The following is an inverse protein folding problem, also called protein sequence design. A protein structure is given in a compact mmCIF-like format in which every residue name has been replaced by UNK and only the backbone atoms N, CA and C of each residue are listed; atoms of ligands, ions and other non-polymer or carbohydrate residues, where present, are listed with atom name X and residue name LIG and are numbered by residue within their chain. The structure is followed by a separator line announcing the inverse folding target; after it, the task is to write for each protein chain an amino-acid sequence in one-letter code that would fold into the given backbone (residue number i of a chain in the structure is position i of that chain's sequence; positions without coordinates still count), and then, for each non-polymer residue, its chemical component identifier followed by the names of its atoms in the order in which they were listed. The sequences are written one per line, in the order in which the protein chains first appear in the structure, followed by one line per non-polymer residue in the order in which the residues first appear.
data_IF_845889487990
#
_entry.id   IF_845889487990
#
_cell.length_a   1.000
_cell.length_b   1.000
_cell.length_c   1.000
_cell.angle_alpha   90.00
_cell.angle_beta   90.00
_cell.angle_gamma   90.00
#
_symmetry.space_group_name_H-M   'P 1'
#
loop_
_entity.id
_entity.type
_entity.pdbx_description
1 polymer ?
#
# COMPACT_ATOMS: atom_id res chain seq x y z
N UNK A 1 -4.66 -17.92 6.32
CA UNK A 1 -4.29 -16.60 5.94
C UNK A 1 -4.37 -16.61 4.63
N UNK A 2 -4.54 -15.20 4.57
CA UNK A 2 -4.66 -15.25 2.78
C UNK A 2 -3.51 -14.16 2.48
N UNK A 3 -3.08 -13.04 2.93
CA UNK A 3 -2.24 -12.60 2.78
C UNK A 3 -0.83 -12.94 3.85
N UNK A 4 0.69 -12.65 3.23
CA UNK A 4 1.60 -12.44 3.51
C UNK A 4 1.48 -10.76 4.08
N UNK A 5 1.96 -10.08 5.52
CA UNK A 5 1.90 -8.96 5.65
C UNK A 5 3.04 -8.61 6.29
N UNK A 6 3.66 -7.46 5.73
CA UNK A 6 5.04 -6.83 5.75
C UNK A 6 4.55 -5.56 5.99
N UNK A 7 5.47 -4.70 6.98
CA UNK A 7 5.65 -3.24 7.21
C UNK A 7 6.84 -3.03 6.15
N UNK A 8 6.47 -1.62 5.82
CA UNK A 8 7.70 -1.21 5.01
C UNK A 8 7.39 0.63 4.78
N UNK A 9 8.31 0.97 6.54
CA UNK A 9 7.93 2.55 6.56
C UNK A 9 9.46 3.18 5.92
N UNK A 10 9.33 4.41 6.20
CA UNK A 10 10.28 5.36 5.74
C UNK A 10 10.72 5.64 7.36
N UNK A 11 9.99 5.31 8.86
CA UNK A 11 10.39 5.97 9.58
C UNK A 11 11.82 5.17 9.93
N UNK A 12 12.62 5.89 10.93
CA UNK A 12 13.81 5.00 11.45
C UNK A 12 13.52 3.74 12.18
N UNK A 13 14.48 2.78 12.51
CA UNK A 13 14.17 1.38 13.40
C UNK A 13 13.80 1.15 14.54
N UNK A 14 14.16 2.15 15.28
CA UNK A 14 13.68 2.28 16.62
C UNK A 14 12.13 3.05 16.84
N UNK A 15 11.74 3.81 16.15
CA UNK A 15 10.25 3.81 16.06
C UNK A 15 9.39 3.28 15.83
N UNK A 16 9.72 2.57 14.56
CA UNK A 16 9.32 1.53 13.64
C UNK A 16 8.69 0.46 14.70
N UNK A 17 10.00 -0.08 15.25
CA UNK A 17 9.88 -1.44 16.44
C UNK A 17 9.01 -1.13 17.62
N UNK A 18 9.06 0.25 17.96
CA UNK A 18 8.10 0.47 19.34
C UNK A 18 6.43 0.35 18.78
N UNK A 19 6.19 1.24 17.17
CA UNK A 19 4.81 1.05 16.95
C UNK A 19 4.32 -0.49 16.49
N UNK A 20 5.16 -1.26 16.15
CA UNK A 20 5.04 -2.77 15.91
C UNK A 20 4.64 -3.44 17.31
N UNK A 21 5.57 -2.96 18.71
CA UNK A 21 5.18 -3.78 19.36
C UNK A 21 3.40 -3.30 20.44
N UNK A 22 3.16 -2.10 19.23
CA UNK A 22 1.59 -1.94 20.03
C UNK A 22 0.42 -2.87 18.81
N UNK A 23 1.36 -2.74 17.79
CA UNK A 23 -0.22 -3.44 16.81
C UNK A 23 0.13 -4.97 16.49
N UNK A 24 1.38 -5.49 16.61
CA UNK A 24 1.72 -7.14 16.57
C UNK A 24 2.60 -7.56 18.11
N UNK A 25 1.79 -7.55 19.14
CA UNK A 25 2.80 -7.52 20.28
C UNK A 25 3.36 -8.99 20.34
N UNK A 26 2.42 -9.87 19.78
CA UNK A 26 2.63 -10.93 19.79
C UNK A 26 3.27 -11.62 18.71
N UNK A 27 3.99 -10.84 17.36
CA UNK A 27 4.70 -11.17 16.27
C UNK A 27 3.50 -12.27 15.42
N UNK A 28 2.22 -11.91 15.05
CA UNK A 28 1.48 -12.88 14.86
C UNK A 28 1.36 -12.97 13.60
N UNK A 29 1.08 -11.41 13.09
CA UNK A 29 0.63 -11.40 12.16
C UNK A 29 1.45 -10.46 11.04
N UNK A 30 2.45 -9.73 11.36
CA UNK A 30 3.30 -9.10 10.27
C UNK A 30 4.52 -9.80 10.31
N UNK A 31 4.97 -10.46 9.15
CA UNK A 31 6.27 -11.52 8.95
C UNK A 31 7.72 -10.85 8.97
N UNK A 32 7.28 -9.69 8.18
CA UNK A 32 8.88 -8.64 8.12
C UNK A 32 8.61 -7.01 8.61
N UNK A 33 9.91 -6.48 9.34
CA UNK A 33 9.46 -5.29 9.28
C UNK A 33 10.87 -4.63 7.97
N UNK A 34 10.22 -3.43 7.08
CA UNK A 34 11.32 -2.78 6.45
C UNK A 34 11.13 -1.09 6.80
N UNK A 35 12.65 -0.72 7.26
CA UNK A 35 12.78 0.65 7.60
C UNK A 35 13.17 1.61 6.61
N UNK A 36 13.62 2.87 7.26
CA UNK A 36 14.55 3.69 6.59
C UNK A 36 15.45 3.39 5.96
N UNK A 37 16.36 2.79 6.44
CA UNK A 37 17.66 1.98 6.00
C UNK A 37 17.49 0.89 4.56
N UNK A 38 16.19 0.40 4.46
CA UNK A 38 15.99 -0.30 3.53
C UNK A 38 15.25 0.21 2.24
N UNK A 39 15.12 1.92 2.24
CA UNK A 39 14.34 2.77 1.77
C UNK A 39 15.82 3.48 0.31
N UNK A 40 14.69 3.53 -0.62
CA UNK A 40 16.15 4.17 -1.69
C UNK A 40 16.35 6.18 -1.46
N UNK A 41 16.85 6.43 -1.16
CA UNK A 41 16.86 7.55 -0.99
C UNK A 41 17.38 8.82 -2.58
N UNK A 42 16.68 9.53 -3.01
CA UNK A 42 16.58 10.39 -4.23
C UNK A 42 17.68 11.19 -3.71
N UNK A 43 17.70 12.20 -4.65
CA UNK A 43 18.60 13.34 -4.62
C UNK A 43 17.69 14.81 -4.04
N UNK A 44 16.68 14.76 -4.15
CA UNK A 44 15.62 15.41 -3.70
C UNK A 44 14.99 15.26 -2.48
N UNK A 45 15.52 14.11 -1.58
CA UNK A 45 15.28 13.85 -0.12
C UNK A 45 13.95 12.94 0.01
N UNK A 46 13.48 12.20 -0.75
CA UNK A 46 12.14 11.23 -0.91
C UNK A 46 12.99 9.75 -0.42
N UNK A 47 12.18 8.84 0.32
CA UNK A 47 12.50 7.84 0.15
C UNK A 47 11.79 7.02 -0.47
N UNK A 48 12.16 6.29 -1.48
CA UNK A 48 11.25 5.14 -1.85
C UNK A 48 11.60 3.90 -1.71
N UNK A 49 10.55 3.15 -1.67
CA UNK A 49 9.82 1.99 -0.81
C UNK A 49 10.41 0.95 -2.25
N UNK A 50 11.50 0.19 -2.87
CA UNK A 50 11.40 -0.56 -3.93
C UNK A 50 11.30 -2.35 -3.15
N UNK A 51 9.87 -2.04 -4.12
CA UNK A 51 9.43 -3.92 -3.81
C UNK A 51 10.57 -5.01 -4.30
N UNK A 52 11.42 -4.97 -4.74
CA UNK A 52 12.16 -5.44 -5.44
C UNK A 52 12.76 -6.56 -3.75
N UNK A 53 13.44 -5.36 -3.15
CA UNK A 53 13.96 -6.22 -1.98
C UNK A 53 13.38 -7.27 -1.24
N UNK A 54 11.85 -7.26 -1.04
CA UNK A 54 11.09 -7.88 -0.30
C UNK A 54 11.16 -10.08 -0.50
N UNK A 55 11.59 -9.82 -2.41
CA UNK A 55 11.96 -11.14 -2.84
C UNK A 55 10.92 -11.96 -2.86
N UNK A 56 9.75 -11.73 -3.57
CA UNK A 56 8.37 -12.01 -4.39
C UNK A 56 8.17 -11.83 -5.25
N UNK A 57 7.34 -12.52 -5.95
CA UNK A 57 6.36 -12.29 -7.38
C UNK A 57 6.08 -10.96 -7.42
N UNK A 58 6.95 -9.87 -8.29
CA UNK A 58 5.67 -8.90 -8.34
C UNK A 58 4.40 -8.98 -8.76
N UNK A 59 4.26 -9.63 -9.39
CA UNK A 59 2.53 -10.39 -9.77
C UNK A 59 1.65 -9.99 -8.95
N UNK A 60 2.22 -10.87 -7.57
CA UNK A 60 1.68 -11.29 -6.44
C UNK A 60 1.72 -10.19 -5.10
N UNK A 61 2.28 -8.98 -5.72
CA UNK A 61 3.07 -8.09 -4.09
C UNK A 61 1.82 -6.43 -4.44
N UNK A 62 1.23 -5.91 -3.88
CA UNK A 62 0.76 -4.88 -3.16
C UNK A 62 1.11 -4.32 -2.36
N UNK A 63 1.71 -2.95 -2.94
CA UNK A 63 2.08 -1.67 -1.32
C UNK A 63 0.74 -0.96 -1.43
N UNK A 64 0.30 -0.67 0.00
CA UNK A 64 -0.54 0.50 0.71
C UNK A 64 0.06 1.48 1.43
N UNK A 65 -0.09 2.80 0.73
CA UNK A 65 0.46 4.07 0.65
C UNK A 65 -0.03 4.65 0.96
N UNK A 66 0.17 6.05 1.54
CA UNK A 66 -0.21 7.49 1.23
C UNK A 66 0.09 8.06 0.15
N UNK A 67 1.44 7.87 0.07
CA UNK A 67 2.12 8.47 -0.86
C UNK A 67 2.51 7.68 -2.09
N UNK A 68 1.90 8.58 -3.22
CA UNK A 68 2.39 7.86 -4.75
C UNK A 68 3.77 7.94 -4.68
N UNK A 69 4.73 8.73 -4.53
CA UNK A 69 5.94 8.63 -4.74
C UNK A 69 7.01 7.87 -4.00
N UNK A 70 6.29 7.15 -2.83
CA UNK A 70 6.93 5.80 -1.99
C UNK A 70 7.00 5.02 -2.55
N UNK A 71 6.25 4.71 -3.80
CA UNK A 71 6.01 3.40 -4.58
C UNK A 71 6.48 3.65 -6.19
N UNK A 72 7.05 4.91 -6.47
CA UNK A 72 7.46 5.19 -7.81
C UNK A 72 7.78 4.20 -9.18
N UNK A 73 8.38 3.10 -8.23
CA UNK A 73 9.42 2.38 -8.95
C UNK A 73 8.33 1.24 -9.35
N UNK A 74 7.10 1.07 -8.79
CA UNK A 74 6.23 -0.23 -8.79
C UNK A 74 4.84 0.29 -9.10
N UNK A 75 4.67 1.40 -9.67
CA UNK A 75 2.87 1.77 -9.79
C UNK A 75 1.64 1.63 -9.50
N UNK A 76 2.21 -0.13 -10.51
CA UNK A 76 1.17 -0.57 -11.02
C UNK A 76 0.47 -1.56 -9.51
N UNK A 77 1.69 -1.59 -9.13
CA UNK A 77 1.51 -2.56 -7.35
C UNK A 77 0.98 -1.81 -6.49
N UNK A 78 1.07 -0.52 -6.59
CA UNK A 78 0.55 0.54 -5.83
C UNK A 78 -1.25 0.31 -5.20
N UNK A 79 -1.84 0.61 -3.73
CA UNK A 79 -3.01 0.75 -3.45
C UNK A 79 -2.79 2.12 -2.85
N UNK A 80 -3.27 3.54 -3.37
CA UNK A 80 -2.85 4.53 -2.64
C UNK A 80 -4.36 4.24 -1.34
N UNK A 81 -4.25 4.81 -0.34
CA UNK A 81 -5.16 5.30 0.66
C UNK A 81 -4.37 6.54 0.96
N UNK A 82 -6.13 6.96 1.70
CA UNK A 82 -5.79 8.35 2.42
C UNK A 82 -4.71 8.51 3.97
N UNK A 83 -4.34 9.58 4.20
CA UNK A 83 -3.66 9.76 4.85
C UNK A 83 -4.23 9.84 6.29
N UNK A 84 -4.20 8.93 7.67
CA UNK A 84 -4.62 9.09 9.04
C UNK A 84 -4.25 9.96 10.14
N UNK A 85 -4.95 11.13 10.14
CA UNK A 85 -4.46 11.75 11.67
C UNK A 85 -5.31 11.73 12.92
N UNK A 86 -6.07 10.63 13.03
CA UNK A 86 -6.89 10.11 14.02
C UNK A 86 -8.32 10.64 14.20
N UNK A 87 -8.85 10.78 13.21
CA UNK A 87 -9.92 10.81 12.79
C UNK A 87 -11.10 9.85 13.20
N UNK A 88 -12.22 9.84 14.63
CA UNK A 88 -12.88 9.09 15.26
C UNK A 88 -13.23 8.62 13.68
N UNK A 89 -13.87 8.87 12.86
CA UNK A 89 -14.67 8.02 11.85
C UNK A 89 -13.93 7.50 10.60
N UNK A 90 -12.50 7.55 10.93
CA UNK A 90 -12.14 6.74 9.52
C UNK A 90 -12.34 5.21 9.60
N UNK A 91 -12.81 5.15 7.69
CA UNK A 91 -13.51 3.90 7.61
C UNK A 91 -12.54 2.97 6.60
N UNK A 92 -10.85 3.56 6.02
CA UNK A 92 -10.43 3.39 4.97
C UNK A 92 -10.20 2.09 5.01
N UNK A 93 -9.56 1.67 6.48
CA UNK A 93 -9.03 -0.03 6.96
C UNK A 93 -10.03 -1.11 6.69
N UNK A 94 -11.59 -0.81 6.90
CA UNK A 94 -12.22 -1.51 6.22
C UNK A 94 -12.15 -1.51 4.81
N UNK A 95 -12.93 -0.30 3.96
CA UNK A 95 -13.07 -0.44 2.42
C UNK A 95 -11.57 -1.32 1.57
N UNK A 96 -10.56 -1.29 2.48
CA UNK A 96 -9.18 -1.70 2.12
C UNK A 96 -9.22 -3.11 2.01
N UNK A 97 -10.08 -3.67 3.45
CA UNK A 97 -9.88 -5.15 3.71
C UNK A 97 -11.06 -5.66 2.83
N UNK A 98 -12.07 -5.19 2.28
CA UNK A 98 -12.47 -5.67 1.71
C UNK A 98 -12.35 -5.80 0.08
N UNK A 99 -11.79 -4.60 -0.42
CA UNK A 99 -10.79 -4.43 -1.66
C UNK A 99 -9.82 -5.95 -1.60
N UNK A 100 -9.00 -5.89 -0.63
CA UNK A 100 -7.87 -7.25 -0.62
C UNK A 100 -8.38 -8.23 -0.72
N UNK A 101 -9.98 -8.33 0.35
CA UNK A 101 -10.61 -10.02 0.20
C UNK A 101 -10.98 -10.53 -1.34
N UNK A 102 -11.35 -9.54 -2.36
CA UNK A 102 -12.18 -9.36 -3.12
C UNK A 102 -10.37 -9.96 -4.31
N UNK A 103 -9.48 -8.77 -4.00
CA UNK A 103 -8.47 -9.13 -5.23
C UNK A 103 -7.66 -10.65 -4.55
N UNK A 104 -7.69 -11.18 -3.50
CA UNK A 104 -7.21 -12.34 -3.13
C UNK A 104 -7.70 -13.75 -4.16
N UNK A 105 -8.89 -13.06 -4.54
CA UNK A 105 -9.90 -13.74 -5.47
C UNK A 105 -9.37 -14.17 -7.12
N UNK A 106 -8.38 -13.31 -7.22
CA UNK A 106 -7.82 -13.31 -8.40
C UNK A 106 -6.86 -14.12 -9.14
N UNK A 107 -7.13 -15.10 -10.02
CA UNK A 107 -6.10 -15.13 -10.37
C UNK A 107 -4.58 -14.72 -10.26
N UNK A 108 -3.23 -15.51 -10.03
CA UNK A 108 -2.31 -15.51 -9.69
C UNK A 108 -1.56 -14.56 -10.37
N UNK A 109 -1.63 -14.76 -11.75
CA UNK A 109 -0.93 -14.10 -13.01
C UNK A 109 -1.74 -12.60 -13.51
N UNK A 110 -2.92 -12.38 -12.83
CA UNK A 110 -3.92 -11.71 -13.12
C UNK A 110 -3.71 -10.23 -11.36
N UNK A 111 -3.86 -10.64 -10.74
CA UNK A 111 -3.59 -9.74 -9.42
C UNK A 111 -2.75 -8.67 -9.39
N UNK A 112 -2.05 -7.93 -10.12
CA UNK A 112 -1.44 -7.07 -10.03
C UNK A 112 -2.45 -6.20 -11.80
N UNK A 113 -2.91 -6.87 -12.51
CA UNK A 113 -3.28 -6.29 -13.57
C UNK A 113 -4.60 -5.78 -13.20
N UNK A 114 -5.69 -6.73 -12.24
CA UNK A 114 -6.87 -6.43 -11.28
C UNK A 114 -6.56 -5.04 -10.68
N UNK A 115 -5.67 -5.20 -9.88
CA UNK A 115 -5.71 -3.90 -9.00
C UNK A 115 -5.27 -2.91 -9.85
N UNK A 116 -4.25 -2.85 -10.78
CA UNK A 116 -3.99 -1.59 -12.26
C UNK A 116 -5.57 -1.25 -12.23
N UNK A 117 -5.84 -2.07 -13.28
CA UNK A 117 -7.77 -2.01 -13.29
C UNK A 117 -8.62 -1.84 -12.88
N UNK A 118 -8.89 -2.02 -11.05
CA UNK A 118 -9.47 -1.29 -10.31
C UNK A 118 -9.33 0.57 -10.41
N UNK A 119 -8.11 0.92 -10.05
CA UNK A 119 -7.72 2.34 -9.72
C UNK A 119 -7.98 2.82 -11.01
N UNK A 120 -8.08 2.42 -12.30
CA UNK A 120 -8.48 2.65 -14.25
C UNK A 120 -9.39 3.56 -14.11
N UNK A 121 -10.84 2.55 -13.40
CA UNK A 121 -11.72 2.35 -13.15
C UNK A 121 -12.22 3.56 -12.70
N UNK A 122 -11.81 3.48 -11.45
CA UNK A 122 -12.22 4.85 -10.28
C UNK A 122 -11.75 6.38 -11.02
N UNK A 123 -10.24 6.09 -11.51
CA UNK A 123 -10.06 7.99 -11.82
C UNK A 123 -11.22 8.03 -12.87
N UNK A 124 -11.35 7.11 -13.80
CA UNK A 124 -12.47 7.53 -15.13
C UNK A 124 -13.80 7.94 -14.44
N UNK A 125 -14.30 7.60 -13.53
CA UNK A 125 -15.33 8.03 -12.68
C UNK A 125 -15.42 8.93 -11.93
N UNK A 126 -13.75 9.18 -11.20
CA UNK A 126 -13.81 10.77 -10.68
C UNK A 126 -14.04 11.57 -12.00
N UNK A 127 -13.20 11.99 -12.93
CA UNK A 127 -13.32 12.15 -14.24
C UNK A 127 -14.48 12.93 -14.81
N UNK A 128 -15.49 11.55 -14.92
CA UNK A 128 -17.00 11.79 -15.47
C UNK A 128 -17.78 12.53 -14.58
N UNK A 129 -17.29 12.48 -13.31
CA UNK A 129 -17.95 13.32 -12.11
C UNK A 129 -17.97 14.71 -12.45
N UNK A 130 -16.55 15.46 -12.58
CA UNK A 130 -15.86 16.22 -12.95
C UNK A 130 -16.51 17.12 -13.67
N UNK A 131 -16.69 16.40 -14.96
CA UNK A 131 -17.27 17.26 -16.37
C UNK A 131 -18.40 17.11 -15.98
N UNK A 132 -19.19 16.59 -15.40
CA UNK A 132 -20.67 17.09 -14.89
C UNK A 132 -20.88 18.07 -14.11
N UNK A 133 -20.64 18.18 -13.41
CA UNK A 133 -20.57 19.71 -12.39
C UNK A 133 -19.82 20.57 -13.29
N UNK A 134 -19.29 21.33 -14.42
CA UNK A 134 -18.89 22.05 -15.23
C UNK A 134 -19.65 22.56 -16.02
N UNK A 135 -21.61 21.82 -16.49
CA UNK A 135 -22.27 22.35 -17.31
C UNK A 135 -23.41 22.33 -16.29
#
# INVERSE_FOLDING_TARGET
KVYEIMIYTASKKEYAQEILKLIDPNNKHISYMLTREDCLLTKNGFFIKDLRIIRRELSQVVIIDNLLHSYGLQLENGIPILDYEGEAGDEELFYLTEYLLNLSRSPDHEFVQTNKNYFKLQENKSRLRENKLVK
#
